data_IF_647663767888
#
_entry.id   IF_647663767888
#
_cell.length_a   1.000
_cell.length_b   1.000
_cell.length_c   1.000
_cell.angle_alpha   90.00
_cell.angle_beta   90.00
_cell.angle_gamma   90.00
#
_symmetry.space_group_name_H-M   'P 1'
#
loop_
_entity.id
_entity.type
_entity.pdbx_description
1 polymer ?
#
# COMPACT_ATOMS: atom_id res chain seq x y z
N UNK A 1 -45.52 1.08 15.45
CA UNK A 1 -44.45 2.07 14.76
C UNK A 1 -43.34 2.39 16.16
N UNK A 2 -43.97 2.04 17.46
CA UNK A 2 -42.69 2.54 18.41
C UNK A 2 -41.41 1.53 18.46
N UNK A 3 -41.54 0.08 18.41
CA UNK A 3 -40.56 -0.77 18.44
C UNK A 3 -39.85 -0.63 17.16
N UNK A 4 -39.78 0.18 15.84
CA UNK A 4 -38.79 0.48 15.14
C UNK A 4 -38.25 1.58 15.21
N UNK A 5 -38.91 2.90 16.05
CA UNK A 5 -37.91 3.87 16.41
C UNK A 5 -37.16 3.49 17.40
N UNK A 6 -37.16 2.56 18.33
CA UNK A 6 -36.55 2.00 19.21
C UNK A 6 -35.46 1.50 18.92
N UNK A 7 -35.60 0.07 17.98
CA UNK A 7 -34.09 -0.35 17.29
C UNK A 7 -33.37 1.00 16.36
N UNK A 8 -34.36 1.74 15.49
CA UNK A 8 -33.42 2.76 14.92
C UNK A 8 -32.05 3.56 16.29
N UNK A 9 -32.87 4.22 16.94
CA UNK A 9 -32.11 4.74 18.27
C UNK A 9 -31.33 3.46 18.92
N UNK A 10 -31.28 2.41 18.71
CA UNK A 10 -30.33 1.78 19.20
C UNK A 10 -29.50 1.26 18.48
N UNK A 11 -29.29 1.51 16.86
CA UNK A 11 -28.38 1.15 16.01
C UNK A 11 -27.63 1.93 16.09
N UNK A 12 -26.22 0.71 16.45
CA UNK A 12 -24.66 1.89 16.54
C UNK A 12 -23.98 1.58 15.06
N UNK A 13 -24.84 0.76 14.16
CA UNK A 13 -24.11 0.45 12.73
C UNK A 13 -23.52 1.49 12.42
N UNK A 14 -24.23 3.24 12.20
CA UNK A 14 -23.63 4.40 11.62
C UNK A 14 -22.68 4.53 12.38
N UNK A 15 -22.14 4.76 13.87
CA UNK A 15 -20.85 5.03 14.48
C UNK A 15 -19.55 3.57 13.96
N UNK A 16 -19.63 1.98 14.15
CA UNK A 16 -19.32 1.70 13.52
C UNK A 16 -18.65 2.00 12.17
N UNK A 17 -19.52 2.51 11.31
CA UNK A 17 -18.72 3.01 10.17
C UNK A 17 -17.76 3.78 9.93
N UNK A 18 -18.02 4.66 10.55
CA UNK A 18 -16.87 6.00 11.18
C UNK A 18 -16.18 5.44 11.53
N UNK A 19 -15.65 4.49 12.24
CA UNK A 19 -14.54 3.88 12.58
C UNK A 19 -13.64 2.95 11.82
N UNK A 20 -14.06 1.99 11.59
CA UNK A 20 -13.76 1.24 9.90
C UNK A 20 -13.38 2.12 9.14
N UNK A 21 -14.48 3.39 8.54
CA UNK A 21 -14.05 4.66 7.40
C UNK A 21 -11.82 5.51 7.96
N UNK A 22 -12.04 5.82 9.81
CA UNK A 22 -10.89 5.86 9.67
C UNK A 22 -9.85 4.86 9.62
N UNK A 23 -9.88 3.59 9.69
CA UNK A 23 -8.97 2.64 9.81
C UNK A 23 -8.77 2.07 8.74
N UNK A 24 -9.25 2.12 7.37
CA UNK A 24 -9.84 2.03 5.99
C UNK A 24 -8.46 3.15 5.09
N UNK A 25 -8.48 4.49 5.80
CA UNK A 25 -8.14 5.61 5.26
C UNK A 25 -6.92 5.76 5.83
N UNK A 26 -6.64 4.91 6.98
CA UNK A 26 -4.94 4.56 7.56
C UNK A 26 -4.41 3.64 6.79
N UNK A 27 -4.84 2.76 6.80
CA UNK A 27 -4.46 1.50 5.72
C UNK A 27 -4.12 2.10 4.49
N UNK A 28 -5.06 2.51 3.96
CA UNK A 28 -5.13 3.03 2.31
C UNK A 28 -4.11 3.83 2.31
N UNK A 29 -3.38 4.78 3.34
CA UNK A 29 -1.97 5.66 3.28
C UNK A 29 -1.18 4.66 3.72
N UNK A 30 -1.11 4.15 4.43
CA UNK A 30 -0.29 3.12 4.64
C UNK A 30 0.30 1.87 3.65
N UNK A 31 -0.43 1.82 2.72
CA UNK A 31 -0.10 0.88 1.54
C UNK A 31 0.60 2.15 0.10
N UNK A 32 -0.36 3.15 0.22
CA UNK A 32 0.10 4.07 -0.34
C UNK A 32 2.17 4.34 -0.41
N UNK A 33 1.65 4.40 0.88
CA UNK A 33 3.79 5.03 0.93
C UNK A 33 4.37 3.60 0.90
N UNK A 34 3.80 2.36 0.99
CA UNK A 34 4.98 1.44 0.76
C UNK A 34 5.00 1.18 -0.81
N UNK A 35 3.91 1.23 -1.49
CA UNK A 35 3.55 0.34 -2.75
C UNK A 35 3.49 1.26 -4.03
N UNK A 36 3.25 2.76 -3.39
CA UNK A 36 3.32 3.71 -4.57
C UNK A 36 4.52 3.77 -5.25
N UNK A 37 4.26 4.72 -6.60
CA UNK A 37 5.32 4.84 -7.30
C UNK A 37 6.72 4.84 -6.91
N UNK A 38 6.79 5.69 -5.47
CA UNK A 38 7.70 6.50 -5.17
C UNK A 38 8.07 5.86 -3.76
N UNK A 39 6.96 4.80 -3.68
CA UNK A 39 6.99 3.67 -2.49
C UNK A 39 8.47 3.24 -2.03
N UNK A 40 8.88 3.16 -0.41
CA UNK A 40 9.83 1.90 -0.44
C UNK A 40 10.36 0.96 -1.12
N UNK A 41 9.12 -0.07 -0.93
CA UNK A 41 8.97 -1.23 -1.31
C UNK A 41 9.41 -0.82 -3.04
N UNK A 42 8.94 -0.55 -3.71
CA UNK A 42 8.53 -0.14 -5.19
C UNK A 42 10.27 -0.01 -5.15
N UNK A 43 10.90 1.54 -4.83
CA UNK A 43 12.26 1.93 -4.98
C UNK A 43 13.40 0.81 -4.94
N UNK A 44 13.10 -0.03 -3.76
CA UNK A 44 14.19 -0.89 -3.27
C UNK A 44 14.00 -1.89 -4.49
N UNK A 45 13.00 -2.68 -5.05
CA UNK A 45 12.59 -3.61 -6.14
C UNK A 45 13.10 -2.77 -7.35
N UNK A 46 13.25 -1.99 -7.70
CA UNK A 46 13.44 -1.37 -8.85
C UNK A 46 15.54 -0.99 -9.24
N UNK A 47 16.02 -0.84 -7.63
CA UNK A 47 17.08 -0.88 -7.26
C UNK A 47 18.00 -2.16 -7.57
N UNK A 48 16.96 -3.40 -7.03
CA UNK A 48 17.63 -4.69 -7.02
C UNK A 48 17.87 -5.16 -8.72
N UNK A 49 16.53 -4.96 -9.41
CA UNK A 49 16.30 -5.06 -10.79
C UNK A 49 17.37 -4.30 -11.63
N UNK A 50 17.74 -3.20 -11.54
CA UNK A 50 18.41 -2.29 -12.08
C UNK A 50 20.05 -3.18 -11.89
N UNK A 51 20.16 -3.14 -10.48
CA UNK A 51 21.93 -4.11 -10.21
C UNK A 51 21.51 -4.86 -10.80
N UNK A 52 20.80 -6.39 -11.01
CA UNK A 52 21.01 -7.61 -11.84
C UNK A 52 20.76 -7.16 -13.58
N UNK A 53 20.38 -6.40 -14.24
CA UNK A 53 20.60 -5.77 -15.43
C UNK A 53 21.72 -5.26 -15.84
N UNK A 54 22.28 -4.49 -14.86
CA UNK A 54 23.59 -4.37 -15.07
C UNK A 54 25.10 -4.86 -14.76
N UNK A 55 24.73 -6.25 -14.31
CA UNK A 55 25.47 -7.53 -13.87
C UNK A 55 25.32 -8.60 -15.70
N UNK A 56 23.99 -8.70 -15.91
CA UNK A 56 24.28 -9.26 -17.27
C UNK A 56 25.15 -8.19 -17.97
N UNK A 57 24.67 -7.02 -18.83
CA UNK A 57 24.76 -6.37 -19.12
C UNK A 57 26.87 -5.83 -19.16
N UNK A 58 27.12 -6.01 -17.88
CA UNK A 58 28.44 -6.24 -17.34
C UNK A 58 29.08 -7.22 -17.96
N UNK A 59 28.78 -8.34 -17.69
CA UNK A 59 28.54 -9.68 -18.08
C UNK A 59 28.76 -9.96 -19.74
N UNK A 60 28.11 -9.86 -20.44
CA UNK A 60 28.24 -9.11 -21.87
C UNK A 60 29.04 -8.53 -22.57
N UNK A 61 29.94 -8.09 -21.75
CA UNK A 61 31.18 -6.94 -22.41
C UNK A 61 32.50 -7.28 -21.54
N UNK A 62 32.96 -8.40 -22.17
CA UNK A 62 34.21 -8.39 -21.32
C UNK A 62 35.56 -7.61 -21.23
N UNK A 63 35.38 -6.84 -21.49
CA UNK A 63 36.33 -5.44 -21.87
C UNK A 63 36.06 -4.04 -21.00
N UNK A 64 35.26 -3.97 -20.34
CA UNK A 64 34.97 -3.17 -19.52
C UNK A 64 35.22 -2.83 -17.71
N UNK A 65 35.99 -4.21 -17.27
CA UNK A 65 36.36 -4.37 -16.48
C UNK A 65 38.29 -4.13 -15.89
N UNK A 66 37.86 -2.98 -16.33
CA UNK A 66 39.46 -2.23 -15.70
C UNK A 66 38.66 -0.84 -14.74
#
# INVERSE_FOLDING_TARGET
>A
MASRLKKFLADESGVTAIEYGILAAAMAAAIGVIFGSDGVFVTALKERFSTIADQITNTNNPGASK
#
